data_IF_240033638494
#
_entry.id   IF_240033638494
#
_cell.length_a   1.000
_cell.length_b   1.000
_cell.length_c   1.000
_cell.angle_alpha   90.00
_cell.angle_beta   90.00
_cell.angle_gamma   90.00
#
_symmetry.space_group_name_H-M   'P 1'
#
loop_
_entity.id
_entity.type
_entity.pdbx_description
1 polymer ?
#
# COMPACT_ATOMS: atom_id res chain seq x y z
N UNK A 1 13.82 7.49 10.53
CA UNK A 1 12.74 8.75 10.90
C UNK A 1 11.14 8.82 10.12
N UNK A 2 11.19 7.92 8.93
CA UNK A 2 9.82 7.40 8.92
C UNK A 2 8.96 6.94 9.94
N UNK A 3 9.57 5.71 10.23
CA UNK A 3 8.66 4.45 11.26
C UNK A 3 8.39 5.40 12.48
N UNK A 4 9.03 6.63 12.79
CA UNK A 4 8.74 6.90 14.34
C UNK A 4 8.11 7.88 13.88
N UNK A 5 7.90 8.98 12.33
CA UNK A 5 6.52 9.68 12.49
C UNK A 5 5.43 8.95 12.06
N UNK A 6 5.34 7.56 11.96
CA UNK A 6 4.47 7.14 11.40
C UNK A 6 3.98 7.16 12.77
N UNK A 7 4.55 6.31 14.00
CA UNK A 7 4.44 5.81 15.07
C UNK A 7 3.53 7.28 16.02
N UNK A 8 4.66 8.67 15.55
CA UNK A 8 3.70 9.29 16.10
C UNK A 8 2.07 9.72 15.74
N UNK A 9 1.96 9.72 14.16
CA UNK A 9 0.27 9.73 13.72
C UNK A 9 -0.49 8.78 14.34
N UNK A 10 -0.01 7.24 14.51
CA UNK A 10 -0.83 6.33 15.03
C UNK A 10 -0.91 6.51 16.39
N UNK A 11 -0.34 6.82 17.47
CA UNK A 11 -0.42 7.57 18.76
C UNK A 11 -1.82 8.42 19.16
N UNK A 12 -2.17 9.22 17.56
CA UNK A 12 -3.42 10.11 18.03
C UNK A 12 -4.46 9.44 17.37
N UNK A 13 -4.20 7.94 16.42
CA UNK A 13 -5.88 7.54 16.32
C UNK A 13 -6.15 6.66 17.46
N UNK A 14 -5.10 5.57 17.99
CA UNK A 14 -4.81 5.08 19.21
C UNK A 14 -4.51 3.68 18.73
N UNK A 15 -3.40 3.03 18.98
CA UNK A 15 -2.72 1.71 18.97
C UNK A 15 -3.84 0.46 18.90
N UNK A 16 -5.05 1.17 19.85
CA UNK A 16 -6.17 -0.26 19.81
C UNK A 16 -6.84 -0.14 19.11
N UNK A 17 -6.59 1.19 17.93
CA UNK A 17 -8.13 1.35 16.92
C UNK A 17 -8.19 -0.64 15.78
N UNK A 18 -9.37 -0.94 16.11
CA UNK A 18 -9.47 -2.09 14.79
C UNK A 18 -8.99 -2.18 13.68
N UNK A 19 -8.84 -1.38 12.54
CA UNK A 19 -8.67 -0.61 11.69
C UNK A 19 -7.20 -1.23 11.20
N UNK A 20 -7.10 -1.69 9.78
CA UNK A 20 -5.69 -1.37 8.98
C UNK A 20 -5.32 -0.10 8.69
N UNK A 21 -3.86 -0.04 9.72
CA UNK A 21 -3.24 1.49 9.29
C UNK A 21 -2.31 1.38 8.57
N UNK A 22 -1.66 2.40 7.59
CA UNK A 22 -0.71 2.25 7.00
C UNK A 22 0.14 3.59 6.41
N UNK A 23 0.77 3.59 6.96
CA UNK A 23 1.89 4.98 6.96
C UNK A 23 2.98 5.23 5.43
N UNK A 24 2.58 5.53 4.63
CA UNK A 24 3.51 5.95 3.28
C UNK A 24 4.11 7.34 3.44
N UNK A 25 5.83 7.35 3.75
CA UNK A 25 6.26 8.00 3.80
C UNK A 25 7.12 8.34 1.60
N UNK A 26 6.34 9.48 1.17
CA UNK A 26 6.57 9.97 -0.20
C UNK A 26 7.48 10.46 -0.11
N UNK A 27 7.93 11.28 1.08
CA UNK A 27 8.68 12.59 0.54
C UNK A 27 9.74 12.58 -0.93
N UNK A 28 10.48 11.43 -0.91
CA UNK A 28 11.32 10.59 -2.05
C UNK A 28 10.58 11.10 -3.21
N UNK A 29 9.63 9.83 -3.65
CA UNK A 29 9.17 9.22 -4.63
C UNK A 29 8.19 10.44 -5.37
N UNK A 30 7.62 11.63 -4.80
CA UNK A 30 6.93 12.27 -5.19
C UNK A 30 7.95 13.35 -6.44
N UNK A 31 8.97 13.57 -6.90
CA UNK A 31 9.94 14.25 -7.72
C UNK A 31 10.53 13.66 -7.98
N UNK A 32 11.15 13.61 -9.24
CA UNK A 32 12.21 13.67 -10.01
C UNK A 32 12.91 14.59 -10.43
N UNK A 33 14.08 14.93 -10.49
CA UNK A 33 14.76 16.76 -10.22
C UNK A 33 13.82 17.90 -10.10
N UNK A 34 13.67 18.73 -11.10
CA UNK A 34 11.93 19.87 -10.67
C UNK A 34 10.73 19.21 -11.09
N UNK A 35 10.51 18.08 -11.39
CA UNK A 35 9.32 17.65 -11.79
C UNK A 35 8.46 16.49 -10.65
N UNK A 36 7.77 16.77 -10.76
CA UNK A 36 6.55 16.23 -10.03
C UNK A 36 6.34 14.22 -10.81
N UNK A 37 6.45 13.19 -10.20
CA UNK A 37 5.93 12.13 -11.25
C UNK A 37 5.03 11.52 -10.92
N UNK A 38 3.76 11.87 -10.25
CA UNK A 38 3.03 11.43 -10.26
C UNK A 38 2.46 10.22 -9.28
N UNK A 39 3.86 9.91 -8.62
CA UNK A 39 3.56 9.11 -7.31
C UNK A 39 2.41 8.82 -6.72
N UNK A 40 1.82 7.80 -6.25
CA UNK A 40 0.55 7.27 -5.44
C UNK A 40 -0.54 6.86 -5.96
N UNK A 41 -0.82 7.45 -7.49
CA UNK A 41 -2.09 7.24 -7.81
C UNK A 41 -2.16 5.48 -8.38
N UNK A 42 -0.93 5.44 -9.45
CA UNK A 42 -1.17 3.91 -9.59
C UNK A 42 -0.45 2.86 -8.49
N UNK A 43 0.01 3.35 -7.33
CA UNK A 43 -0.03 2.87 -6.06
C UNK A 43 -1.63 2.50 -5.32
N UNK A 44 -2.23 3.42 -5.43
CA UNK A 44 -3.64 3.07 -4.81
C UNK A 44 -4.33 2.38 -5.60
N UNK A 45 -4.48 2.57 -6.84
CA UNK A 45 -5.02 1.45 -8.33
C UNK A 45 -4.46 0.62 -7.81
N UNK A 46 -3.55 0.18 -7.77
CA UNK A 46 -2.95 -1.56 -7.63
C UNK A 46 -3.57 -2.25 -6.76
N UNK A 47 -3.46 -1.71 -5.20
CA UNK A 47 -3.59 -1.63 -4.11
C UNK A 47 -4.93 -1.75 -3.29
N UNK A 48 -5.93 -1.44 -4.52
CA UNK A 48 -7.69 -1.66 -4.36
C UNK A 48 -8.13 -1.98 -5.43
N UNK A 49 -7.01 -2.50 -6.51
CA UNK A 49 -7.49 -2.64 -8.05
C UNK A 49 -8.75 -3.51 -7.96
N UNK A 50 -8.83 -4.49 -6.91
CA UNK A 50 -9.89 -5.90 -6.71
C UNK A 50 -11.21 -4.70 -6.17
N UNK A 51 -11.45 -3.95 -5.56
CA UNK A 51 -12.38 -2.91 -5.79
C UNK A 51 -13.25 -2.51 -7.07
N UNK A 52 -12.44 -3.07 -8.18
CA UNK A 52 -12.61 -2.41 -9.52
C UNK A 52 -13.41 -3.83 -10.17
N UNK A 53 -13.98 -3.18 -11.43
CA UNK A 53 -14.36 -4.05 -12.54
C UNK A 53 -13.37 -4.16 -13.51
N UNK A 54 -12.21 -3.67 -13.35
CA UNK A 54 -10.76 -3.89 -14.11
C UNK A 54 -10.19 -4.85 -14.35
N UNK A 55 -10.09 -6.02 -15.04
CA UNK A 55 -9.27 -7.18 -15.25
C UNK A 55 -7.75 -6.98 -14.63
N UNK A 56 -7.49 -5.78 -15.63
CA UNK A 56 -5.89 -5.79 -15.11
C UNK A 56 -5.46 -5.64 -13.38
N UNK A 57 -6.33 -4.27 -13.21
CA UNK A 57 -6.39 -4.03 -11.95
C UNK A 57 -6.47 -4.66 -11.05
N UNK A 58 -7.52 -5.71 -10.74
CA UNK A 58 -7.59 -7.16 -10.04
C UNK A 58 -6.49 -8.12 -10.37
N UNK A 59 -5.93 -8.03 -11.53
CA UNK A 59 -4.81 -9.03 -11.44
C UNK A 59 -3.48 -8.75 -10.65
N UNK A 60 -3.08 -7.29 -10.72
CA UNK A 60 -1.78 -6.69 -9.98
C UNK A 60 -2.27 -6.54 -8.78
N UNK A 61 -3.17 -6.25 -8.30
CA UNK A 61 -3.66 -6.07 -7.06
C UNK A 61 -2.66 -7.11 -5.84
N UNK A 62 -1.90 -6.66 -4.82
CA UNK A 62 -1.63 -7.87 -4.36
C UNK A 62 -2.66 -8.07 -2.69
N UNK A 63 -3.59 -6.99 -2.44
CA UNK A 63 -4.63 -7.42 -1.73
C UNK A 63 -5.83 -8.33 -1.84
N UNK A 64 -6.17 -9.80 -1.10
CA UNK A 64 -7.11 -10.84 -1.26
C UNK A 64 -6.24 -11.87 -1.81
N UNK A 65 -5.16 -11.76 -2.21
CA UNK A 65 -4.68 -13.08 -2.68
C UNK A 65 -4.08 -13.79 -1.34
N UNK A 66 -5.43 -15.19 -1.25
CA UNK A 66 -5.18 -16.05 -0.32
C UNK A 66 -3.21 -17.05 -0.05
N UNK A 67 -2.53 -16.66 0.01
CA UNK A 67 -1.34 -17.97 -0.38
C UNK A 67 -1.96 -19.30 0.37
N UNK A 68 -2.72 -20.13 -0.02
CA UNK A 68 -3.10 -21.69 -0.16
C UNK A 68 -1.56 -22.10 0.29
N UNK A 69 -1.68 -22.73 1.32
CA UNK A 69 -0.05 -23.80 1.66
C UNK A 69 0.43 -24.65 0.15
N UNK A 70 0.04 -24.78 -0.71
CA UNK A 70 0.01 -25.71 -1.90
C UNK A 70 0.95 -24.47 -2.85
N UNK A 71 1.29 -23.35 -2.67
CA UNK A 71 1.67 -22.67 -3.53
C UNK A 71 3.47 -23.03 -2.90
N UNK A 72 3.70 -22.92 -1.71
CA UNK A 72 4.68 -23.15 -0.88
C UNK A 72 5.69 -24.84 -1.50
N UNK A 73 4.75 -25.33 -1.72
CA UNK A 73 5.45 -26.66 -2.01
C UNK A 73 5.93 -26.98 -3.46
N UNK A 74 5.74 -25.98 -4.72
CA UNK A 74 6.32 -26.38 -5.37
C UNK A 74 7.22 -25.46 -6.00
N UNK A 75 8.32 -24.70 -5.12
CA UNK A 75 9.49 -23.57 -4.97
C UNK A 75 10.80 -24.35 -4.74
#
# INVERSE_FOLDING_TARGET
>A
MSSCAGLFIEAHIGFDWPGVWVHIDMASPVHTGARATGYGVALLLALFGRATDDALLNFISPVGVNFTTEDALCG
#
